data_IF_296911023949
#
_entry.id   IF_296911023949
#
_cell.length_a   1.000
_cell.length_b   1.000
_cell.length_c   1.000
_cell.angle_alpha   90.00
_cell.angle_beta   90.00
_cell.angle_gamma   90.00
#
_symmetry.space_group_name_H-M   'P 1'
#
loop_
_entity.id
_entity.type
_entity.pdbx_description
1 polymer ?
#
# COMPACT_ATOMS: atom_id res chain seq x y z
N UNK A 1 -27.43 32.63 37.63
CA UNK A 1 -26.14 33.05 37.23
C UNK A 1 -26.11 32.11 35.85
N UNK A 2 -26.31 32.15 35.04
CA UNK A 2 -25.92 31.49 33.85
C UNK A 2 -24.68 31.26 33.71
N UNK A 3 -23.75 29.81 33.48
CA UNK A 3 -22.85 30.27 32.99
C UNK A 3 -22.57 30.95 31.47
N UNK A 4 -21.59 31.70 31.24
CA UNK A 4 -21.29 32.19 30.15
C UNK A 4 -21.04 30.83 29.21
N UNK A 5 -22.17 31.30 28.12
CA UNK A 5 -22.33 30.74 26.65
C UNK A 5 -20.92 30.52 26.05
N UNK A 6 -20.71 29.34 26.22
CA UNK A 6 -19.01 29.18 25.09
C UNK A 6 -19.33 29.85 23.59
N UNK A 7 -19.03 30.99 22.92
CA UNK A 7 -19.03 31.13 21.73
C UNK A 7 -18.42 29.85 20.66
N UNK A 8 -19.88 29.37 20.10
CA UNK A 8 -19.48 29.03 19.52
C UNK A 8 -18.84 29.58 17.64
N UNK A 9 -17.42 29.35 18.18
CA UNK A 9 -16.40 29.50 16.69
C UNK A 9 -16.66 28.93 15.71
N UNK A 10 -17.81 29.58 15.40
CA UNK A 10 -17.68 29.12 13.48
C UNK A 10 -16.94 29.97 12.83
N UNK A 11 -15.58 29.19 12.73
CA UNK A 11 -14.51 29.58 11.70
C UNK A 11 -14.95 29.06 10.31
N UNK A 12 -15.58 30.06 10.15
CA UNK A 12 -15.84 30.00 8.32
C UNK A 12 -13.93 29.96 7.73
N UNK A 13 -14.19 28.85 7.89
CA UNK A 13 -12.55 28.86 7.08
C UNK A 13 -12.48 29.27 5.44
N UNK A 14 -11.48 30.13 5.62
CA UNK A 14 -11.31 30.32 4.09
C UNK A 14 -10.08 29.73 3.79
N UNK A 15 -10.78 28.88 3.08
CA UNK A 15 -10.89 27.92 1.43
C UNK A 15 -9.48 27.15 0.89
N UNK A 16 -8.89 26.35 1.92
CA UNK A 16 -7.57 25.84 1.88
C UNK A 16 -8.07 24.19 0.59
N UNK A 17 -7.51 23.10 0.16
CA UNK A 17 -7.98 22.10 -0.18
C UNK A 17 -7.76 20.93 0.64
N UNK A 18 -6.81 21.53 1.62
CA UNK A 18 -6.29 20.79 2.58
C UNK A 18 -5.90 21.68 3.98
N UNK A 19 -5.82 20.89 5.49
CA UNK A 19 -5.81 21.12 6.73
C UNK A 19 -4.74 21.47 7.29
N UNK A 20 -4.55 22.08 8.21
CA UNK A 20 -3.52 22.05 9.46
C UNK A 20 -3.88 20.89 10.10
N UNK A 21 -2.77 20.45 10.95
CA UNK A 21 -2.47 19.42 12.28
C UNK A 21 -3.67 19.27 12.98
N UNK A 22 -4.06 20.58 13.52
CA UNK A 22 -5.18 21.22 14.90
C UNK A 22 -6.09 21.04 14.27
N UNK A 23 -6.52 20.90 12.90
CA UNK A 23 -7.53 21.15 12.09
C UNK A 23 -7.99 19.49 11.81
N UNK A 24 -6.88 18.79 11.28
CA UNK A 24 -7.52 17.57 11.05
C UNK A 24 -8.21 16.21 12.44
N UNK A 25 -8.72 15.58 12.06
CA UNK A 25 -9.50 14.91 12.91
C UNK A 25 -8.42 13.57 13.75
N UNK A 26 -9.16 13.66 14.66
CA UNK A 26 -7.80 13.22 15.94
C UNK A 26 -7.47 11.67 15.40
N UNK A 27 -8.42 10.91 14.95
CA UNK A 27 -7.46 9.67 13.66
C UNK A 27 -6.62 9.82 13.07
N UNK A 28 -6.74 10.90 12.37
CA UNK A 28 -5.83 11.44 11.20
C UNK A 28 -4.62 12.27 11.75
N UNK A 29 -4.50 12.17 12.56
CA UNK A 29 -3.30 13.13 13.46
C UNK A 29 -2.30 12.02 13.95
N UNK A 30 -1.22 11.06 13.18
CA UNK A 30 -0.73 9.97 13.48
C UNK A 30 1.00 10.52 13.81
N UNK A 31 1.06 11.99 13.20
CA UNK A 31 2.70 12.12 13.51
C UNK A 31 2.27 13.61 13.87
N UNK A 32 3.09 14.08 14.98
CA UNK A 32 2.72 15.35 15.14
C UNK A 32 3.67 16.58 14.73
N UNK A 33 4.55 15.98 13.69
CA UNK A 33 5.97 16.80 13.21
C UNK A 33 5.01 17.15 11.70
N UNK A 34 4.13 16.66 11.67
CA UNK A 34 3.62 16.65 10.17
C UNK A 34 2.51 18.17 10.31
N UNK A 35 2.80 19.00 10.22
CA UNK A 35 2.15 20.24 10.47
C UNK A 35 0.68 20.98 9.69
N UNK A 36 0.79 20.40 8.30
CA UNK A 36 -0.09 20.74 7.79
C UNK A 36 -0.09 19.94 6.47
N UNK A 37 -1.30 20.07 5.69
CA UNK A 37 -1.15 19.32 4.35
C UNK A 37 -2.76 17.65 4.87
N UNK A 38 -3.23 18.06 5.49
CA UNK A 38 -4.33 16.75 5.88
C UNK A 38 -5.24 16.74 5.08
N UNK A 39 -5.74 15.97 4.44
CA UNK A 39 -7.11 15.83 3.41
C UNK A 39 -8.24 15.85 4.09
N UNK A 40 -9.30 16.96 4.36
CA UNK A 40 -10.36 16.47 4.91
C UNK A 40 -11.19 14.85 4.55
N UNK A 41 -12.13 14.83 6.11
CA UNK A 41 -12.54 13.98 6.17
C UNK A 41 -14.32 13.96 5.45
N UNK A 42 -14.74 12.54 5.29
CA UNK A 42 -16.21 12.67 4.59
C UNK A 42 -16.42 12.76 3.23
N UNK A 43 -15.19 12.74 2.51
CA UNK A 43 -15.23 13.10 1.16
C UNK A 43 -15.75 11.30 0.24
N UNK A 44 -16.68 11.74 -0.71
CA UNK A 44 -17.19 10.26 -1.31
C UNK A 44 -15.93 9.58 -1.87
N UNK A 45 -15.63 8.66 -1.98
CA UNK A 45 -14.64 7.75 -3.10
C UNK A 45 -14.25 8.79 -4.14
N UNK A 46 -14.85 8.96 -4.85
CA UNK A 46 -14.88 9.65 -6.22
C UNK A 46 -13.91 10.77 -6.13
N UNK A 47 -14.37 11.79 -5.06
CA UNK A 47 -13.83 12.86 -4.30
C UNK A 47 -12.28 13.19 -4.06
N UNK A 48 -12.10 11.42 -3.26
CA UNK A 48 -11.39 11.34 -2.33
C UNK A 48 -9.80 10.95 -3.79
N UNK A 49 -10.67 10.68 -4.86
CA UNK A 49 -9.22 10.14 -6.07
C UNK A 49 -8.88 11.84 -6.84
N UNK A 50 -10.03 12.85 -6.34
CA UNK A 50 -9.46 14.00 -6.67
C UNK A 50 -8.21 14.16 -6.23
N UNK A 51 -8.09 14.06 -4.58
CA UNK A 51 -6.69 14.12 -4.11
C UNK A 51 -5.50 13.57 -5.21
N UNK A 52 -5.19 13.03 -5.75
CA UNK A 52 -4.30 12.96 -7.24
C UNK A 52 -3.83 14.08 -7.99
N UNK A 53 -4.44 14.76 -7.67
CA UNK A 53 -4.58 16.05 -8.68
C UNK A 53 -3.88 17.60 -7.82
N UNK A 54 -3.61 17.21 -6.52
CA UNK A 54 -2.71 18.14 -5.46
C UNK A 54 -2.40 17.69 -4.70
N UNK A 55 -1.31 18.50 -3.90
CA UNK A 55 -0.14 17.98 -2.65
C UNK A 55 -1.05 17.98 -1.25
N UNK A 56 -0.55 17.11 -0.61
CA UNK A 56 -0.74 16.69 0.35
C UNK A 56 0.17 15.64 1.46
N UNK A 57 -0.48 15.80 2.50
CA UNK A 57 0.69 14.98 3.58
C UNK A 57 1.03 13.34 3.09
N UNK A 58 -0.34 12.62 2.52
CA UNK A 58 0.09 11.42 1.80
C UNK A 58 0.18 11.40 0.14
N UNK A 59 0.76 12.32 0.08
CA UNK A 59 0.75 12.45 -1.24
C UNK A 59 2.33 11.76 -1.97
N UNK A 60 3.13 11.13 -1.14
CA UNK A 60 4.59 10.76 -1.64
C UNK A 60 3.94 9.50 -1.74
N UNK A 61 3.47 8.69 -0.64
CA UNK A 61 3.17 7.63 -0.11
C UNK A 61 2.35 7.06 -1.16
N UNK A 62 1.19 7.99 -0.90
CA UNK A 62 0.37 6.92 -2.55
C UNK A 62 1.10 7.06 -3.75
N UNK A 63 2.05 8.05 -4.07
CA UNK A 63 2.20 7.57 -5.27
C UNK A 63 3.78 6.93 -5.72
N UNK A 64 4.50 6.85 -4.48
CA UNK A 64 5.30 5.75 -4.29
C UNK A 64 5.21 4.19 -4.79
N UNK A 65 3.85 3.61 -4.08
CA UNK A 65 3.08 2.60 -4.28
C UNK A 65 2.09 2.83 -5.65
N UNK A 66 1.43 3.70 -5.74
CA UNK A 66 0.71 3.43 -7.25
C UNK A 66 1.62 3.67 -8.40
N UNK A 67 2.50 4.70 -8.29
CA UNK A 67 3.93 4.17 -9.92
C UNK A 67 4.14 2.50 -9.33
N UNK A 68 4.67 2.16 -8.41
CA UNK A 68 4.86 1.06 -8.39
C UNK A 68 3.58 -0.52 -8.69
N UNK A 69 2.62 -0.24 -8.82
CA UNK A 69 1.71 -1.09 -8.90
C UNK A 69 1.48 -1.03 -10.25
N UNK A 70 1.52 0.42 -10.99
CA UNK A 70 1.49 0.55 -12.56
C UNK A 70 2.59 -0.03 -13.06
N UNK A 71 4.16 -0.05 -12.92
CA UNK A 71 5.03 -0.28 -13.28
C UNK A 71 5.57 -2.02 -13.45
N UNK A 72 5.05 -2.72 -11.83
CA UNK A 72 5.21 -3.99 -12.15
C UNK A 72 4.86 -5.08 -12.61
N UNK A 73 3.34 -4.60 -13.14
CA UNK A 73 2.75 -5.81 -14.25
C UNK A 73 3.60 -5.78 -15.50
N UNK A 74 3.82 -4.29 -16.06
CA UNK A 74 4.71 -4.44 -17.20
C UNK A 74 6.21 -5.27 -17.17
N UNK A 75 6.87 -4.65 -15.84
CA UNK A 75 8.14 -5.72 -15.39
C UNK A 75 8.45 -7.18 -15.59
N UNK A 76 6.95 -7.41 -14.60
CA UNK A 76 6.82 -8.83 -14.54
C UNK A 76 6.71 -9.66 -16.06
N UNK A 77 5.41 -8.67 -16.94
CA UNK A 77 5.47 -9.33 -18.55
C UNK A 77 6.44 -9.02 -19.01
N UNK A 78 7.52 -8.78 -19.01
CA UNK A 78 8.85 -8.45 -19.89
C UNK A 78 9.35 -9.47 -19.43
N UNK A 79 9.37 -9.72 -17.84
CA UNK A 79 10.82 -10.89 -17.66
C UNK A 79 10.01 -12.24 -17.87
N UNK A 80 8.66 -12.40 -17.66
CA UNK A 80 7.92 -13.60 -18.27
C UNK A 80 8.26 -14.32 -20.06
N UNK A 81 8.34 -12.85 -20.20
CA UNK A 81 8.61 -13.04 -21.96
C UNK A 81 9.59 -13.03 -21.91
N UNK A 82 10.93 -12.64 -21.40
CA UNK A 82 12.38 -12.72 -21.38
C UNK A 82 12.57 -14.25 -20.92
N UNK A 83 12.21 -15.35 -20.35
CA UNK A 83 12.22 -16.30 -19.93
C UNK A 83 11.55 -17.07 -20.61
N UNK A 84 10.88 -16.94 -21.39
CA UNK A 84 9.83 -17.76 -22.97
C UNK A 84 11.28 -17.79 -23.74
N UNK A 85 12.62 -17.27 -23.89
CA UNK A 85 13.39 -17.23 -25.32
C UNK A 85 13.61 -18.08 -25.09
N UNK A 86 14.29 -18.60 -26.26
CA UNK A 86 15.21 -19.59 -26.33
C UNK A 86 16.87 -20.59 -25.67
N UNK A 87 17.31 -18.96 -24.89
CA UNK A 87 18.52 -19.14 -24.78
C UNK A 87 18.42 -19.50 -23.41
N UNK A 88 16.88 -19.49 -22.28
CA UNK A 88 16.61 -20.18 -21.25
C UNK A 88 15.94 -21.47 -21.49
N UNK A 89 16.36 -21.87 -22.40
CA UNK A 89 15.48 -23.47 -23.07
C UNK A 89 15.86 -24.71 -21.20
N UNK A 90 16.34 -24.44 -20.35
CA UNK A 90 16.31 -24.90 -18.79
C UNK A 90 15.24 -24.30 -17.89
N UNK A 91 14.49 -23.50 -18.32
CA UNK A 91 13.42 -22.70 -17.19
C UNK A 91 12.55 -23.74 -17.58
N UNK A 92 11.74 -24.04 -15.95
CA UNK A 92 10.87 -25.41 -16.02
C UNK A 92 9.42 -24.26 -15.65
N UNK A 93 8.71 -25.03 -15.62
CA UNK A 93 7.23 -24.43 -15.26
C UNK A 93 7.19 -23.82 -14.02
N UNK A 94 7.93 -24.51 -13.31
CA UNK A 94 7.95 -24.31 -11.66
C UNK A 94 8.54 -23.07 -11.53
N UNK A 95 9.91 -22.55 -12.79
CA UNK A 95 10.31 -21.48 -12.56
C UNK A 95 9.01 -20.14 -12.64
N UNK A 96 8.10 -19.99 -13.59
CA UNK A 96 7.54 -19.58 -14.18
C UNK A 96 6.25 -19.10 -12.98
N UNK A 97 6.53 -20.49 -12.16
CA UNK A 97 4.91 -20.41 -10.84
C UNK A 97 5.88 -19.25 -9.81
N UNK A 98 7.47 -19.89 -9.40
CA UNK A 98 7.87 -19.26 -8.53
C UNK A 98 7.80 -17.79 -8.61
N UNK A 99 8.12 -17.13 -10.15
CA UNK A 99 8.31 -15.70 -10.68
C UNK A 99 6.93 -14.96 -10.29
N UNK A 100 5.39 -15.72 -10.97
CA UNK A 100 4.68 -15.46 -10.92
C UNK A 100 3.91 -15.06 -9.17
N UNK A 101 4.23 -15.99 -8.35
CA UNK A 101 4.03 -15.81 -6.69
C UNK A 101 4.81 -14.36 -6.64
N UNK A 102 6.15 -14.36 -6.79
CA UNK A 102 7.04 -13.71 -6.27
C UNK A 102 6.23 -11.89 -7.26
N UNK A 103 5.83 -11.93 -8.30
CA UNK A 103 5.72 -10.75 -8.62
C UNK A 103 3.89 -10.22 -8.40
N UNK A 104 3.00 -11.45 -8.36
CA UNK A 104 1.78 -11.22 -7.61
C UNK A 104 1.25 -10.74 -5.91
N UNK A 105 2.60 -11.56 -5.19
CA UNK A 105 2.33 -10.73 -3.83
C UNK A 105 3.00 -9.36 -3.55
N UNK A 106 4.20 -9.03 -4.50
CA UNK A 106 4.21 -7.76 -4.46
C UNK A 106 3.46 -6.65 -4.96
N UNK A 107 2.43 -7.58 -5.88
CA UNK A 107 1.61 -6.43 -6.95
C UNK A 107 0.58 -6.19 -5.70
N UNK A 108 0.10 -7.14 -4.87
CA UNK A 108 -1.00 -7.08 -4.12
C UNK A 108 -0.10 -6.44 -2.59
N UNK A 109 0.58 -6.18 -2.48
CA UNK A 109 1.21 -5.18 -1.50
C UNK A 109 1.54 -3.76 -1.83
N UNK A 110 2.04 -3.10 -3.37
CA UNK A 110 1.82 -2.36 -3.58
C UNK A 110 0.31 -1.15 -3.84
N UNK A 111 -1.03 -2.40 -4.07
CA UNK A 111 -2.11 -2.27 -4.17
C UNK A 111 -2.79 -1.97 -3.13
N UNK A 112 -2.57 -2.71 -1.76
CA UNK A 112 -2.96 -2.12 -0.24
C UNK A 112 -2.46 -1.05 -0.09
N UNK A 113 -1.21 -0.80 0.04
CA UNK A 113 -0.73 0.66 0.41
C UNK A 113 -1.58 1.62 -0.82
N UNK A 114 -1.40 1.16 -2.00
CA UNK A 114 -1.66 2.47 -2.54
C UNK A 114 -3.44 2.98 -2.36
N UNK A 115 -4.35 1.99 -1.72
CA UNK A 115 -5.36 1.74 -1.14
C UNK A 115 -5.70 2.38 0.51
N UNK A 116 -4.79 2.34 1.21
CA UNK A 116 -4.50 3.17 2.37
C UNK A 116 -4.39 4.17 2.35
N UNK A 117 -3.43 5.07 1.79
CA UNK A 117 -2.72 5.55 1.84
C UNK A 117 -3.68 6.53 0.45
N UNK A 118 -4.47 6.14 -0.02
CA UNK A 118 -5.55 7.12 -0.88
C UNK A 118 -6.88 6.93 -0.20
N UNK A 119 -7.11 5.81 0.16
CA UNK A 119 -8.32 6.07 0.83
C UNK A 119 -8.72 6.37 2.40
N UNK A 120 -7.74 6.20 3.13
CA UNK A 120 -7.87 6.35 4.29
C UNK A 120 -8.20 7.66 4.70
N UNK A 121 -8.08 9.42 4.09
CA UNK A 121 -8.90 10.03 4.09
C UNK A 121 -10.65 10.34 4.47
N UNK A 122 -11.14 9.03 4.21
CA UNK A 122 -12.52 9.04 3.57
C UNK A 122 -13.32 8.79 5.00
N UNK A 123 -12.88 7.79 6.28
CA UNK A 123 -13.72 8.07 7.41
C UNK A 123 -12.54 7.14 8.18
N UNK A 124 -13.16 7.17 9.56
CA UNK A 124 -12.11 6.55 10.91
C UNK A 124 -12.73 5.14 10.50
N UNK A 125 -13.51 4.44 9.97
CA UNK A 125 -13.78 3.03 9.59
C UNK A 125 -13.29 2.79 8.24
N UNK A 126 -13.21 3.20 7.65
CA UNK A 126 -12.20 3.07 5.99
C UNK A 126 -10.83 3.70 6.29
N UNK A 127 -10.20 4.04 7.11
CA UNK A 127 -8.70 3.80 7.42
C UNK A 127 -8.44 2.90 8.40
N UNK A 128 -9.22 2.28 9.22
CA UNK A 128 -8.74 1.40 9.89
C UNK A 128 -9.05 -0.13 8.87
N UNK A 129 -9.90 -0.31 8.14
CA UNK A 129 -9.95 -0.81 6.98
C UNK A 129 -8.88 -1.31 6.21
N UNK A 130 -8.28 -0.07 5.43
CA UNK A 130 -7.57 -0.24 4.63
C UNK A 130 -6.17 -0.22 4.75
N UNK A 131 -5.93 0.40 6.56
CA UNK A 131 -4.52 0.06 7.18
C UNK A 131 -4.75 -2.01 7.66
N UNK A 132 -5.43 -2.32 7.77
CA UNK A 132 -5.24 -3.51 8.06
C UNK A 132 -4.95 -3.91 6.77
N UNK A 133 -5.91 -4.06 5.65
CA UNK A 133 -4.91 -4.45 4.39
C UNK A 133 -3.69 -4.15 3.61
N UNK A 134 -3.47 -3.10 4.43
CA UNK A 134 -1.66 -2.82 3.78
C UNK A 134 -1.16 -3.16 4.90
N UNK A 135 -1.17 -3.61 5.96
CA UNK A 135 -0.42 -4.29 6.90
C UNK A 135 -0.64 -5.86 6.16
N UNK A 136 -1.92 -6.41 6.11
CA UNK A 136 -2.08 -7.51 5.56
C UNK A 136 -1.21 -8.08 4.08
N UNK A 137 -1.01 -6.60 3.17
CA UNK A 137 -0.28 -6.18 2.23
C UNK A 137 1.59 -7.28 2.48
N UNK A 138 1.93 -6.34 3.53
CA UNK A 138 3.26 -6.68 3.90
C UNK A 138 3.50 -7.91 4.93
N UNK A 139 2.64 -8.76 5.11
CA UNK A 139 2.74 -10.32 5.40
C UNK A 139 2.33 -11.16 3.89
N UNK A 140 1.59 -10.61 3.56
CA UNK A 140 1.65 -11.63 1.80
C UNK A 140 2.86 -11.19 1.42
N UNK A 141 3.33 -10.40 0.88
CA UNK A 141 4.95 -10.24 0.11
C UNK A 141 6.04 -10.92 0.88
N UNK A 142 6.25 -10.78 2.28
CA UNK A 142 7.11 -11.38 3.20
C UNK A 142 6.90 -12.60 2.94
N UNK A 143 5.84 -13.50 3.41
CA UNK A 143 5.56 -15.26 3.09
C UNK A 143 5.30 -15.26 1.74
N UNK A 144 5.31 -14.42 0.37
CA UNK A 144 4.97 -14.85 -0.81
C UNK A 144 6.54 -14.82 -1.33
N UNK A 145 7.44 -14.23 -0.78
CA UNK A 145 8.48 -14.16 -1.43
C UNK A 145 9.63 -15.05 -0.68
N UNK A 146 9.67 -15.27 0.16
CA UNK A 146 10.18 -17.02 1.09
C UNK A 146 9.90 -18.27 0.58
N UNK A 147 8.77 -18.26 -0.63
CA UNK A 147 8.11 -19.64 -1.37
C UNK A 147 9.23 -19.46 -2.34
N UNK A 148 9.77 -18.83 -3.35
CA UNK A 148 10.50 -18.77 -4.34
C UNK A 148 12.06 -18.38 -3.75
N UNK A 149 11.84 -17.66 -3.03
CA UNK A 149 13.72 -17.50 -2.20
C UNK A 149 13.82 -18.72 -1.40
N UNK A 150 13.59 -19.81 -0.89
CA UNK A 150 13.80 -20.88 -0.28
C UNK A 150 13.94 -22.23 -1.98
N UNK A 151 13.01 -21.40 -2.48
CA UNK A 151 12.99 -22.82 -4.26
C UNK A 151 14.77 -22.30 -4.47
N UNK A 152 14.89 -20.80 -4.64
CA UNK A 152 16.24 -21.39 -5.96
C UNK A 152 17.81 -21.29 -4.31
N UNK A 153 17.38 -21.24 -3.68
CA UNK A 153 18.21 -20.87 -2.49
C UNK A 153 18.81 -22.64 -2.21
N UNK A 154 17.58 -23.50 -2.14
CA UNK A 154 17.77 -24.96 -2.01
C UNK A 154 17.63 -26.03 -3.15
N UNK A 155 17.80 -25.75 -4.40
CA UNK A 155 16.98 -25.87 -5.99
C UNK A 155 17.45 -27.20 -6.01
N UNK A 156 18.72 -27.14 -5.34
CA UNK A 156 19.79 -29.04 -5.76
C UNK A 156 19.05 -29.94 -4.21
N UNK A 157 18.37 -29.10 -3.45
CA UNK A 157 18.83 -29.82 -1.81
C UNK A 157 16.62 -29.65 -1.44
N UNK A 158 15.98 -30.95 -2.15
CA UNK A 158 14.95 -30.68 -1.55
C UNK A 158 14.62 -31.18 -0.33
N UNK A 159 15.39 -31.96 0.99
CA UNK A 159 14.43 -31.92 2.36
C UNK A 159 14.55 -30.87 3.04
N UNK A 160 15.62 -29.85 2.51
CA UNK A 160 16.05 -28.50 3.24
C UNK A 160 15.18 -27.38 2.98
N UNK A 161 14.73 -27.49 1.18
CA UNK A 161 13.60 -26.80 0.99
C UNK A 161 11.84 -27.18 1.64
N UNK A 162 11.82 -28.30 1.42
CA UNK A 162 10.33 -28.83 2.53
C UNK A 162 10.73 -28.27 4.17
N UNK A 163 11.72 -28.74 4.67
CA UNK A 163 11.98 -28.23 5.83
C UNK A 163 11.18 -26.73 6.08
N UNK A 164 12.37 -25.59 5.15
CA UNK A 164 11.90 -24.39 5.37
C UNK A 164 10.60 -23.92 4.98
N UNK A 165 10.33 -24.14 4.40
CA UNK A 165 8.55 -24.23 3.40
C UNK A 165 7.77 -24.65 4.92
N UNK A 166 7.93 -25.32 5.81
CA UNK A 166 7.64 -25.90 6.49
C UNK A 166 7.31 -25.29 8.00
N UNK A 167 8.77 -24.26 8.22
CA UNK A 167 9.09 -23.51 9.05
C UNK A 167 8.31 -22.08 8.90
N UNK A 168 7.95 -21.49 7.52
CA UNK A 168 7.66 -20.09 6.77
C UNK A 168 5.70 -20.19 7.31
N UNK A 169 5.46 -21.63 6.45
CA UNK A 169 4.08 -22.17 6.72
C UNK A 169 3.26 -22.11 7.91
#
# INVERSE_FOLDING_TARGET
MEPPSTPSVTLTAKGGRTLMWYEAAEWQRDNKYILSGYRREKADYLEILTSLTFLHNETCNVYTHLIGALLLPLIAATVMRSLSQPQFSVVSGTDYTMFAIFFWTAECCLLFSTAFHLFGAHSHEAEQFWHRMDLLGIVIVTMGTFIPGIYYIYFCELSLQRLHWSVVS
#
